data_IF_225034151994
#
_entry.id   IF_225034151994
#
_cell.length_a   1.000
_cell.length_b   1.000
_cell.length_c   1.000
_cell.angle_alpha   90.00
_cell.angle_beta   90.00
_cell.angle_gamma   90.00
#
_symmetry.space_group_name_H-M   'P 1'
#
loop_
_entity.id
_entity.type
_entity.pdbx_description
1 polymer ?
#
# COMPACT_ATOMS: atom_id res chain seq x y z
N UNK A 1 6.96 -0.20 -19.61
CA UNK A 1 6.95 0.11 -18.19
C UNK A 1 6.22 -0.88 -17.41
N UNK A 2 6.45 -1.06 -16.36
CA UNK A 2 5.44 -2.09 -14.93
C UNK A 2 4.72 -0.68 -14.22
N UNK A 3 3.72 -1.31 -14.57
CA UNK A 3 2.28 -0.26 -13.54
C UNK A 3 2.74 -0.50 -11.90
N UNK A 4 2.73 0.69 -11.21
CA UNK A 4 2.30 0.28 -9.92
C UNK A 4 1.35 -0.72 -9.50
N UNK A 5 0.25 -0.55 -10.11
CA UNK A 5 -0.60 -0.97 -10.01
C UNK A 5 -0.41 -2.73 -9.41
N UNK A 6 0.41 -3.19 -10.79
CA UNK A 6 1.20 -5.00 -10.59
C UNK A 6 1.64 -5.10 -9.35
N UNK A 7 2.34 -3.94 -8.85
CA UNK A 7 2.93 -4.61 -7.54
C UNK A 7 2.03 -4.81 -6.39
N UNK A 8 1.10 -3.79 -6.29
CA UNK A 8 0.22 -3.61 -5.21
C UNK A 8 -0.97 -4.65 -5.69
N UNK A 9 -1.41 -4.94 -6.71
CA UNK A 9 -1.90 -6.32 -7.02
C UNK A 9 -1.09 -7.52 -6.09
N UNK A 10 -0.11 -7.51 -6.17
CA UNK A 10 0.90 -9.00 -5.79
C UNK A 10 0.97 -8.45 -4.23
N UNK A 11 0.92 -7.32 -3.57
CA UNK A 11 0.46 -7.22 -2.47
C UNK A 11 -0.82 -7.61 -1.67
N UNK A 12 -2.08 -7.74 -2.15
CA UNK A 12 -3.24 -7.86 -2.56
C UNK A 12 -3.60 -9.16 -2.59
N UNK A 13 -2.50 -9.91 -2.68
CA UNK A 13 -2.29 -11.21 -3.50
C UNK A 13 -3.28 -11.97 -4.27
N UNK A 14 -3.70 -10.71 -5.55
CA UNK A 14 -4.19 -10.55 -6.55
C UNK A 14 -3.21 -10.78 -7.80
N UNK A 15 -3.62 -11.39 -8.86
CA UNK A 15 -2.94 -12.35 -9.99
C UNK A 15 -2.18 -10.60 -10.82
N UNK A 16 -1.01 -10.83 -10.58
CA UNK A 16 0.13 -9.97 -11.03
C UNK A 16 1.31 -10.79 -11.70
N UNK A 17 2.33 -10.35 -12.67
CA UNK A 17 3.03 -10.55 -13.50
C UNK A 17 4.53 -10.69 -12.36
N UNK A 18 4.57 -10.23 -11.07
CA UNK A 18 4.99 -10.62 -10.38
C UNK A 18 5.17 -10.86 -8.54
N UNK A 19 5.96 -10.97 -7.87
CA UNK A 19 5.90 -11.98 -7.01
C UNK A 19 6.59 -11.57 -6.04
N UNK A 20 6.00 -11.63 -4.38
CA UNK A 20 6.65 -11.12 -3.07
C UNK A 20 8.08 -12.11 -3.23
N UNK A 21 9.21 -11.55 -2.51
CA UNK A 21 10.29 -12.40 -2.87
C UNK A 21 11.10 -12.25 -0.93
N UNK A 22 10.48 -11.34 -0.33
CA UNK A 22 10.45 -10.60 1.15
C UNK A 22 9.57 -9.73 1.38
N UNK A 23 9.32 -9.42 2.61
CA UNK A 23 8.47 -8.81 3.42
C UNK A 23 8.70 -8.64 4.76
N UNK A 24 9.11 -7.49 5.33
CA UNK A 24 8.85 -6.80 6.91
C UNK A 24 8.25 -5.54 7.30
N UNK A 25 7.21 -5.96 8.21
CA UNK A 25 6.18 -4.91 8.18
C UNK A 25 6.44 -4.77 10.30
N UNK A 26 6.52 -3.34 9.76
CA UNK A 26 6.25 -2.84 11.60
C UNK A 26 4.70 -2.34 11.67
N UNK A 27 4.11 -2.30 12.80
CA UNK A 27 2.85 -2.10 13.26
C UNK A 27 3.36 -1.36 14.49
N UNK A 28 2.21 -0.19 14.58
CA UNK A 28 2.06 0.93 15.63
C UNK A 28 1.24 0.91 16.10
N UNK A 29 0.75 1.46 17.49
CA UNK A 29 -0.27 2.14 18.07
C UNK A 29 0.05 3.36 18.79
N UNK A 30 -0.65 4.26 18.50
CA UNK A 30 -0.21 5.38 19.38
C UNK A 30 -1.57 6.50 19.89
N UNK A 31 -1.28 7.11 20.34
CA UNK A 31 -2.52 8.06 20.99
C UNK A 31 -2.46 9.46 21.09
N UNK A 32 -3.59 10.13 19.91
CA UNK A 32 -3.15 11.46 19.82
C UNK A 32 -4.45 11.54 20.31
N UNK A 33 -4.50 13.12 20.83
CA UNK A 33 -5.56 13.84 21.52
C UNK A 33 -6.70 13.17 21.88
N UNK A 34 -6.56 11.79 22.10
CA UNK A 34 -7.51 11.13 22.76
C UNK A 34 -7.67 9.86 22.01
N UNK A 35 -7.24 10.20 20.57
CA UNK A 35 -7.72 9.01 19.26
C UNK A 35 -6.52 8.36 19.34
N UNK A 36 -7.32 6.88 19.56
CA UNK A 36 -6.03 5.77 18.89
C UNK A 36 -5.92 5.73 17.70
N UNK A 37 -4.70 5.67 17.00
CA UNK A 37 -3.98 5.75 15.92
C UNK A 37 -3.45 4.24 15.76
N UNK A 38 -3.66 3.67 14.54
CA UNK A 38 -3.02 2.30 14.12
C UNK A 38 -2.27 2.85 12.67
N UNK A 39 -1.14 2.98 13.02
CA UNK A 39 0.09 2.94 11.84
C UNK A 39 0.55 1.37 11.62
N UNK A 40 0.64 0.99 10.46
CA UNK A 40 1.45 0.24 9.93
C UNK A 40 2.52 0.03 8.67
N UNK A 41 3.92 0.32 8.48
CA UNK A 41 4.35 0.21 7.69
C UNK A 41 5.15 -1.02 6.67
N UNK A 42 5.28 -1.58 6.02
CA UNK A 42 5.84 -2.81 5.22
C UNK A 42 6.66 -2.47 4.28
N UNK A 43 7.52 -3.33 4.61
CA UNK A 43 8.56 -2.92 3.12
C UNK A 43 8.58 -4.39 2.46
N UNK A 44 8.93 -4.01 1.03
CA UNK A 44 8.38 -5.19 0.01
C UNK A 44 9.30 -5.01 -1.04
N UNK A 45 9.91 -6.65 -1.12
CA UNK A 45 10.90 -6.63 -2.52
C UNK A 45 10.43 -7.57 -3.00
N UNK A 46 10.08 -8.03 -4.55
CA UNK A 46 9.83 -8.24 -5.64
C UNK A 46 10.84 -9.16 -6.07
N UNK A 47 10.48 -10.59 -7.18
CA UNK A 47 11.19 -11.41 -7.43
C UNK A 47 12.31 -10.70 -8.51
N UNK A 48 12.04 -9.90 -9.20
CA UNK A 48 12.54 -8.81 -9.64
C UNK A 48 13.49 -7.55 -9.21
N UNK A 49 13.54 -7.79 -8.00
CA UNK A 49 13.95 -7.37 -7.25
C UNK A 49 14.04 -5.80 -6.83
N UNK A 50 12.79 -5.17 -7.70
CA UNK A 50 12.00 -4.03 -6.97
C UNK A 50 11.52 -3.75 -5.41
N UNK A 51 11.60 -3.02 -4.93
CA UNK A 51 11.57 -2.42 -3.69
C UNK A 51 10.46 -1.60 -3.20
N UNK A 52 9.43 -2.22 -2.42
CA UNK A 52 8.37 -0.96 -2.51
C UNK A 52 8.23 -0.80 -0.67
N UNK A 53 7.46 0.68 -0.32
CA UNK A 53 6.95 0.72 0.90
C UNK A 53 5.75 0.98 0.76
N UNK A 54 4.87 0.47 1.53
CA UNK A 54 3.83 0.68 1.69
C UNK A 54 3.39 1.21 3.44
N UNK A 55 2.56 2.33 3.61
CA UNK A 55 1.81 2.85 4.66
C UNK A 55 0.55 3.20 4.98
N UNK A 56 0.28 2.21 6.12
CA UNK A 56 -1.57 2.58 6.19
C UNK A 56 -1.58 3.49 7.39
N UNK A 57 -2.69 4.05 7.61
CA UNK A 57 -3.00 4.72 9.13
C UNK A 57 -4.36 4.97 9.41
N UNK A 58 -4.57 4.56 10.16
CA UNK A 58 -5.95 4.92 10.29
C UNK A 58 -6.62 5.23 12.01
N UNK A 59 -7.47 6.15 12.06
CA UNK A 59 -8.16 5.72 13.63
C UNK A 59 -8.74 4.80 13.56
N UNK A 60 -8.84 4.44 15.14
CA UNK A 60 -9.30 3.55 15.42
C UNK A 60 -11.06 3.93 16.18
N UNK A 61 -11.26 4.85 15.95
CA UNK A 61 -12.81 5.62 15.68
C UNK A 61 -13.64 4.62 15.18
N UNK A 62 -14.78 4.24 16.24
CA UNK A 62 -15.92 3.81 15.26
C UNK A 62 -16.50 3.86 14.36
N UNK A 63 -16.11 4.14 12.86
CA UNK A 63 -16.81 4.21 11.86
C UNK A 63 -18.43 4.00 11.25
N UNK A 64 -19.07 4.51 10.93
CA UNK A 64 -20.49 4.32 10.42
C UNK A 64 -20.17 3.86 8.69
N UNK A 65 -19.20 5.05 7.82
CA UNK A 65 -19.28 4.52 6.88
C UNK A 65 -18.74 3.17 6.37
N UNK A 66 -19.80 3.20 5.06
CA UNK A 66 -19.21 2.06 4.01
C UNK A 66 -17.70 1.83 3.75
N UNK A 67 -17.07 3.22 3.77
CA UNK A 67 -15.51 3.44 3.19
C UNK A 67 -15.37 3.84 4.80
N UNK A 68 -14.52 3.00 5.30
CA UNK A 68 -13.36 3.98 7.00
C UNK A 68 -13.00 4.85 6.14
N UNK A 69 -12.13 5.55 6.71
CA UNK A 69 -11.15 6.43 6.59
C UNK A 69 -9.96 5.56 6.84
N UNK A 70 -8.94 5.56 5.70
CA UNK A 70 -7.46 4.79 5.84
C UNK A 70 -6.83 5.20 4.87
N UNK A 71 -5.72 6.35 5.66
CA UNK A 71 -4.67 6.57 4.65
C UNK A 71 -3.64 5.58 3.77
N UNK A 72 -3.67 5.55 2.67
CA UNK A 72 -2.62 4.16 2.88
C UNK A 72 -1.79 4.77 1.14
N UNK A 73 -0.23 4.58 1.67
CA UNK A 73 0.51 5.41 0.70
C UNK A 73 1.47 4.05 -0.10
N UNK A 74 1.79 4.27 -1.40
CA UNK A 74 2.92 3.44 -1.79
C UNK A 74 4.24 4.14 -2.75
N UNK A 75 5.14 3.36 -1.85
CA UNK A 75 6.42 4.45 -2.90
C UNK A 75 7.12 3.24 -3.45
N UNK A 76 7.71 3.84 -4.71
CA UNK A 76 9.05 2.91 -4.95
C UNK A 76 10.53 3.45 -4.25
N UNK A 77 11.09 2.82 -3.85
CA UNK A 77 12.06 3.02 -3.02
C UNK A 77 13.43 2.67 -4.00
N UNK A 78 13.39 1.45 -4.69
CA UNK A 78 14.36 1.37 -5.36
C UNK A 78 13.82 0.41 -6.93
N UNK A 79 14.12 0.75 -7.72
CA UNK A 79 13.27 0.29 -8.90
C UNK A 79 14.18 -0.38 -9.91
N UNK A 80 14.85 -1.15 -9.29
CA UNK A 80 15.69 -1.84 -10.11
C UNK A 80 16.18 -2.06 -11.54
N UNK A 81 16.32 -0.78 -12.09
CA UNK A 81 15.78 -1.00 -13.45
C UNK A 81 14.68 -0.73 -14.23
N UNK A 82 14.23 -0.98 -13.42
CA UNK A 82 12.29 -1.39 -13.88
C UNK A 82 12.01 0.46 -14.13
N UNK A 83 11.21 0.38 -15.58
CA UNK A 83 10.22 2.11 -15.58
C UNK A 83 8.87 1.77 -15.00
N UNK A 84 8.98 2.16 -13.46
CA UNK A 84 7.15 2.19 -12.52
C UNK A 84 7.12 3.53 -12.82
N UNK A 85 5.76 3.66 -12.85
CA UNK A 85 5.00 4.66 -13.25
C UNK A 85 3.36 4.58 -12.59
N UNK A 86 2.54 5.25 -11.72
CA UNK A 86 3.44 5.82 -10.91
C UNK A 86 4.41 5.49 -10.05
N UNK A 87 5.09 6.79 -9.35
CA UNK A 87 6.50 6.13 -8.02
C UNK A 87 6.13 5.92 -6.72
N UNK A 88 5.18 6.78 -6.71
CA UNK A 88 4.40 7.32 -5.39
C UNK A 88 2.41 7.12 -5.74
N UNK A 89 1.77 6.47 -4.91
CA UNK A 89 0.13 6.23 -5.01
C UNK A 89 -0.06 6.59 -4.07
N UNK A 90 -1.09 7.51 -3.21
CA UNK A 90 -1.89 7.39 -1.99
C UNK A 90 -3.38 7.79 -2.03
N UNK A 91 -3.94 6.79 -1.00
CA UNK A 91 -5.45 6.85 -1.23
C UNK A 91 -6.17 7.31 0.60
N UNK A 92 -6.94 7.78 0.13
CA UNK A 92 -8.03 7.90 1.40
C UNK A 92 -8.54 6.84 2.08
N UNK A 93 -8.89 5.74 1.48
CA UNK A 93 -9.43 4.67 2.43
C UNK A 93 -9.28 3.30 0.91
N UNK A 94 -9.78 2.42 1.66
CA UNK A 94 -9.43 1.38 0.91
C UNK A 94 -10.15 1.29 -0.43
N UNK A 95 -11.95 1.63 -0.83
CA UNK A 95 -12.28 1.87 -1.99
C UNK A 95 -11.48 2.35 -2.60
N UNK A 96 -11.22 3.67 -2.82
CA UNK A 96 -10.73 4.38 -3.26
C UNK A 96 -9.12 3.86 -4.03
N UNK A 97 -8.47 2.90 -3.28
CA UNK A 97 -7.07 2.05 -3.50
C UNK A 97 -7.95 0.96 -4.58
N UNK A 98 -8.91 -0.10 -4.37
CA UNK A 98 -9.58 -0.73 -4.93
C UNK A 98 -9.89 -0.65 -6.42
N UNK A 99 -10.48 0.91 -6.02
CA UNK A 99 -11.41 1.01 -7.66
C UNK A 99 -10.35 1.71 -8.78
N UNK A 100 -9.22 2.13 -8.09
CA UNK A 100 -7.75 2.55 -9.25
C UNK A 100 -7.44 1.15 -9.47
N UNK A 101 -7.04 0.23 -8.31
CA UNK A 101 -6.49 -1.31 -9.33
C UNK A 101 -7.27 -1.76 -10.34
N UNK A 102 -8.88 -1.20 -10.31
CA UNK A 102 -9.42 -2.12 -11.32
C UNK A 102 -9.92 -1.26 -12.48
N UNK A 103 -9.54 -0.18 -12.04
CA UNK A 103 -8.90 0.83 -13.31
C UNK A 103 -7.65 0.42 -14.22
N UNK A 104 -6.59 -0.13 -13.09
CA UNK A 104 -5.41 -0.42 -14.11
C UNK A 104 -5.06 -1.81 -14.09
N UNK A 105 -6.59 -2.69 -14.58
CA UNK A 105 -6.28 -4.12 -14.33
C UNK A 105 -6.54 -4.52 -16.14
#
# INVERSE_FOLDING_TARGET
MHSLASYIRAIHALPSPVSISDAQVEEQQRCEDGVEIHSCEALYRFDNGVRLRQHCERDLLPSSGACEECWIGYEVLDSAGQEISPRYKHFVNACQERFWLRMHA
#
